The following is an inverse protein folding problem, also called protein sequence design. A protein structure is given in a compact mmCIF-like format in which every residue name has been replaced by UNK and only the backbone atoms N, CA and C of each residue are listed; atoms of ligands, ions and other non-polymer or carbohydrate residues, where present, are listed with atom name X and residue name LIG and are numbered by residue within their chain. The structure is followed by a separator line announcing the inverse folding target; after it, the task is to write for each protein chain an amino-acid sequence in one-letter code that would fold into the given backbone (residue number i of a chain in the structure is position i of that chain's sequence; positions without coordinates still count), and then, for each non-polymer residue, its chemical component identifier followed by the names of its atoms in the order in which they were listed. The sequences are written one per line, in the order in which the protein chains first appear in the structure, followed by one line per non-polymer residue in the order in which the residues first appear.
data_IF_688168261695
#
_entry.id   IF_688168261695
#
_cell.length_a   1.000
_cell.length_b   1.000
_cell.length_c   1.000
_cell.angle_alpha   90.00
_cell.angle_beta   90.00
_cell.angle_gamma   90.00
#
_symmetry.space_group_name_H-M   'P 1'
#
loop_
_entity.id
_entity.type
_entity.pdbx_description
1 polymer ?
#
# COMPACT_ATOMS: atom_id res chain seq x y z
N UNK A 1 -12.01 -2.04 -7.58
CA UNK A 1 -12.12 -3.47 -6.43
C UNK A 1 -12.26 -2.68 -5.09
N UNK A 2 -13.56 -3.17 -4.35
CA UNK A 2 -13.76 -2.70 -3.06
C UNK A 2 -12.53 -3.49 -2.00
N UNK A 3 -12.24 -2.49 -1.48
CA UNK A 3 -11.01 -2.84 -0.39
C UNK A 3 -11.92 -3.54 0.55
N UNK A 4 -12.69 -3.28 0.57
CA UNK A 4 -13.82 -3.66 1.87
C UNK A 4 -14.13 -5.44 2.06
N UNK A 5 -14.30 -5.78 0.52
CA UNK A 5 -14.51 -7.14 0.47
C UNK A 5 -12.82 -8.19 0.80
N UNK A 6 -12.08 -7.28 -0.05
CA UNK A 6 -10.34 -8.06 0.02
C UNK A 6 -9.76 -8.13 1.80
N UNK A 7 -10.66 -7.24 2.36
CA UNK A 7 -10.30 -7.51 3.76
C UNK A 7 -11.03 -8.40 4.40
N UNK A 8 -12.93 -8.58 4.48
CA UNK A 8 -13.35 -9.38 4.47
C UNK A 8 -12.98 -10.75 4.15
N UNK A 9 -12.55 -11.32 3.02
CA UNK A 9 -11.51 -12.56 2.52
C UNK A 9 -11.11 -12.74 3.50
N UNK A 10 -9.89 -12.17 4.01
CA UNK A 10 -8.79 -12.10 4.78
C UNK A 10 -9.27 -12.82 5.61
N UNK A 11 -10.65 -11.65 6.52
CA UNK A 11 -10.83 -12.23 8.17
C UNK A 11 -11.74 -13.36 8.22
N UNK A 12 -12.14 -13.87 7.07
CA UNK A 12 -12.89 -14.63 7.12
C UNK A 12 -12.05 -16.41 6.92
N UNK A 13 -11.03 -16.38 6.53
CA UNK A 13 -10.42 -17.22 6.15
C UNK A 13 -10.29 -18.06 7.40
N UNK A 14 -9.51 -19.16 7.19
CA UNK A 14 -9.12 -20.40 8.40
C UNK A 14 -7.92 -19.49 9.18
N UNK A 15 -7.23 -19.47 8.18
CA UNK A 15 -5.43 -19.01 8.43
C UNK A 15 -5.83 -17.96 9.04
N UNK A 16 -6.13 -16.66 8.55
CA UNK A 16 -6.47 -15.67 9.79
C UNK A 16 -6.86 -15.66 11.07
N UNK A 17 -7.98 -16.57 11.07
CA UNK A 17 -8.48 -16.46 12.34
C UNK A 17 -8.09 -17.51 13.31
N UNK A 18 -6.93 -18.38 12.58
CA UNK A 18 -6.33 -19.39 13.54
C UNK A 18 -5.08 -18.44 13.81
N UNK A 19 -4.53 -17.68 13.09
CA UNK A 19 -3.44 -16.50 13.66
C UNK A 19 -3.87 -15.48 14.62
N UNK A 20 -5.08 -15.01 14.41
CA UNK A 20 -5.91 -13.78 15.25
C UNK A 20 -6.01 -14.07 16.44
N UNK A 21 -6.18 -16.01 16.78
CA UNK A 21 -6.34 -16.06 18.09
C UNK A 21 -4.64 -15.80 19.25
N UNK A 22 -3.67 -16.04 18.26
CA UNK A 22 -2.72 -15.67 19.07
C UNK A 22 -2.40 -13.78 19.27
N UNK A 23 -2.97 -13.54 18.13
CA UNK A 23 -2.27 -12.39 17.56
C UNK A 23 -3.25 -11.24 18.02
N UNK A 24 -3.75 -11.25 19.19
CA UNK A 24 -5.14 -10.49 19.37
C UNK A 24 -4.76 -8.60 19.06
N UNK A 25 -4.03 -8.51 19.60
CA UNK A 25 -3.45 -6.89 19.84
C UNK A 25 -3.06 -6.18 18.19
N UNK A 26 -2.94 -7.32 17.35
CA UNK A 26 -2.42 -6.86 16.05
C UNK A 26 -3.25 -5.90 15.18
N UNK A 27 -3.20 -4.96 14.31
CA UNK A 27 -3.92 -4.37 14.01
C UNK A 27 -3.44 -3.51 12.67
N UNK A 28 -4.67 -3.79 11.50
CA UNK A 28 -4.14 -3.74 10.08
C UNK A 28 -3.15 -2.09 9.92
N UNK A 29 -2.70 -2.23 9.22
CA UNK A 29 -1.91 -0.84 8.69
C UNK A 29 -1.21 -0.90 7.40
N UNK A 30 -1.35 -1.72 6.40
CA UNK A 30 -1.92 -1.48 5.48
C UNK A 30 -2.31 -2.54 4.71
N UNK A 31 -2.61 -1.83 2.96
CA UNK A 31 -2.85 -2.79 1.95
C UNK A 31 -1.95 -2.35 1.21
N UNK A 32 -1.19 -3.64 0.18
CA UNK A 32 0.02 -3.14 -0.58
C UNK A 32 -0.58 -4.38 -1.89
N UNK A 33 -0.61 -3.66 -3.05
CA UNK A 33 -1.07 -4.33 -4.69
C UNK A 33 0.63 -3.57 -5.34
N UNK A 34 0.59 -4.74 -6.11
CA UNK A 34 1.37 -4.04 -7.51
C UNK A 34 0.84 -5.23 -8.35
N UNK A 35 1.01 -3.99 -9.35
CA UNK A 35 0.05 -4.22 -11.05
C UNK A 35 1.58 -3.94 -11.97
N UNK A 36 1.17 -5.85 -12.10
CA UNK A 36 2.03 -6.18 -13.58
C UNK A 36 0.80 -7.05 -14.46
N UNK A 37 1.29 -7.93 -14.37
CA UNK A 37 0.43 -8.94 -15.55
C UNK A 37 -0.82 -9.25 -14.59
N UNK A 38 -1.06 -9.83 -13.19
CA UNK A 38 -1.63 -10.23 -12.48
C UNK A 38 -1.71 -9.20 -11.36
N UNK A 39 -2.60 -8.85 -10.28
CA UNK A 39 -2.47 -7.91 -9.09
C UNK A 39 -2.71 -8.85 -7.61
N UNK A 40 -1.66 -9.02 -7.38
CA UNK A 40 -1.21 -9.81 -5.42
C UNK A 40 -1.56 -8.94 -4.81
N UNK A 41 -2.43 -9.23 -3.86
CA UNK A 41 -2.50 -8.24 -2.76
C UNK A 41 -1.97 -8.80 -1.52
N UNK A 42 -1.11 -7.99 -0.90
CA UNK A 42 -1.19 -8.19 0.43
C UNK A 42 -1.62 -7.50 1.71
N UNK A 43 -1.71 -7.55 2.76
CA UNK A 43 -2.54 -7.11 4.14
C UNK A 43 -1.47 -7.16 4.78
N UNK A 44 -0.85 -6.20 5.74
CA UNK A 44 0.12 -6.05 6.82
C UNK A 44 -0.94 -5.61 7.77
N UNK A 45 -0.64 -6.74 9.02
CA UNK A 45 -0.84 -6.40 10.46
C UNK A 45 0.68 -6.10 11.08
N UNK A 46 -0.24 -5.12 12.39
CA UNK A 46 1.26 -4.90 12.67
C UNK A 46 1.51 -4.82 14.10
N UNK A 47 2.62 -5.92 14.95
CA UNK A 47 2.36 -6.25 16.44
C UNK A 47 3.45 -5.20 17.01
N UNK A 48 2.59 -3.95 17.43
CA UNK A 48 3.46 -2.91 18.45
C UNK A 48 3.78 -4.21 19.40
N UNK A 49 3.91 -5.13 19.91
CA UNK A 49 4.60 -6.10 20.96
C UNK A 49 6.10 -5.91 20.67
N UNK A 50 5.65 -6.72 19.35
CA UNK A 50 7.44 -7.20 19.03
C UNK A 50 7.83 -5.99 17.47
N UNK A 51 7.53 -5.14 17.31
CA UNK A 51 7.75 -4.27 16.33
C UNK A 51 7.74 -5.00 14.86
N UNK A 52 6.88 -5.53 14.49
CA UNK A 52 7.18 -6.54 13.78
C UNK A 52 5.57 -6.58 12.81
N UNK A 53 5.61 -6.59 11.09
CA UNK A 53 4.67 -6.80 10.93
C UNK A 53 4.36 -8.17 10.38
N UNK A 54 3.52 -8.47 10.09
CA UNK A 54 3.23 -9.98 9.79
C UNK A 54 2.27 -9.43 8.18
N UNK A 55 2.44 -10.10 7.27
CA UNK A 55 1.62 -10.12 5.58
C UNK A 55 1.06 -11.08 5.24
N UNK A 56 -0.27 -10.77 5.48
CA UNK A 56 -1.35 -11.84 4.47
C UNK A 56 -1.21 -11.72 2.71
N UNK A 57 -0.86 -12.62 2.62
CA UNK A 57 -1.12 -12.68 0.78
C UNK A 57 -2.71 -13.04 0.23
N UNK A 58 -3.01 -12.50 -0.70
CA UNK A 58 -4.62 -12.87 -0.93
C UNK A 58 -4.65 -13.21 -2.08
N UNK A 59 -4.30 -14.28 -2.74
CA UNK A 59 -4.75 -15.39 -3.73
C UNK A 59 -5.97 -16.18 -3.88
N UNK A 60 -6.29 -17.36 -4.45
CA UNK A 60 -6.87 -18.08 -4.58
C UNK A 60 -7.34 -18.62 -3.14
N UNK A 61 -5.79 -18.93 -2.35
CA UNK A 61 -5.58 -19.27 -1.16
C UNK A 61 -5.01 -18.13 0.06
N UNK A 62 -5.39 -17.91 0.92
CA UNK A 62 -4.39 -16.96 2.18
C UNK A 62 -3.49 -17.88 2.23
N UNK A 63 -2.45 -16.86 2.40
CA UNK A 63 -1.09 -17.37 2.83
C UNK A 63 -0.24 -16.14 4.33
N UNK A 64 0.21 -16.68 5.00
CA UNK A 64 0.66 -15.86 5.54
C UNK A 64 2.86 -15.33 5.16
N UNK A 65 3.03 -14.73 5.20
CA UNK A 65 4.12 -14.48 4.87
C UNK A 65 5.14 -14.30 6.30
N UNK A 66 6.51 -14.77 6.11
CA UNK A 66 7.23 -14.02 7.48
C UNK A 66 7.33 -12.66 7.75
N UNK A 67 7.34 -13.04 9.45
CA UNK A 67 7.26 -11.27 10.00
C UNK A 67 8.57 -10.38 9.47
N UNK A 68 8.46 -9.47 9.28
CA UNK A 68 9.33 -8.06 8.59
C UNK A 68 9.19 -7.37 9.70
N UNK A 69 10.85 -6.50 9.99
CA UNK A 69 10.97 -5.77 10.52
C UNK A 69 9.73 -4.23 9.90
N UNK A 70 9.41 -3.47 10.50
CA UNK A 70 8.97 -2.21 10.45
C UNK A 70 9.88 -1.00 10.04
N UNK A 71 9.65 -0.57 8.76
CA UNK A 71 10.38 0.58 8.26
C UNK A 71 9.62 1.79 8.91
N UNK A 72 10.29 2.27 9.70
CA UNK A 72 9.95 3.33 10.49
C UNK A 72 11.19 4.74 9.81
N UNK A 73 10.42 5.68 9.14
CA UNK A 73 11.09 6.84 8.92
C UNK A 73 10.89 7.77 10.49
N UNK A 74 11.70 8.72 11.27
CA UNK A 74 11.77 9.26 12.24
C UNK A 74 10.88 8.56 13.51
N UNK A 75 11.14 7.49 13.82
CA UNK A 75 10.56 7.21 14.97
C UNK A 75 8.90 7.24 14.89
N UNK A 76 8.41 7.72 14.20
CA UNK A 76 6.75 7.75 13.92
C UNK A 76 6.35 6.13 13.94
N UNK A 77 5.12 6.90 15.47
CA UNK A 77 4.10 5.30 15.72
C UNK A 77 3.81 4.65 14.25
N UNK A 78 3.22 3.33 14.11
CA UNK A 78 2.49 2.74 12.86
C UNK A 78 1.32 3.08 13.41
N UNK A 79 0.38 3.52 12.45
CA UNK A 79 -1.03 4.22 12.75
C UNK A 79 -1.78 2.67 12.25
N UNK A 80 -2.49 2.77 12.39
CA UNK A 80 -3.65 1.75 12.32
C UNK A 80 -4.57 2.11 11.49
N UNK A 81 -5.42 1.39 10.34
CA UNK A 81 -5.81 1.58 9.09
C UNK A 81 -6.97 1.24 9.11
N UNK A 82 -8.50 2.37 9.36
CA UNK A 82 -9.01 2.56 9.06
C UNK A 82 -10.53 2.01 7.59
N UNK A 83 -10.51 1.17 7.58
CA UNK A 83 -11.00 0.61 6.46
C UNK A 83 -12.52 0.84 6.23
N UNK A 84 -13.06 1.64 7.13
CA UNK A 84 -14.46 2.27 7.63
C UNK A 84 -14.08 3.70 6.23
N UNK A 85 -13.32 4.42 6.86
CA UNK A 85 -12.87 5.55 5.99
C UNK A 85 -12.50 5.82 4.71
N UNK A 86 -12.04 4.74 4.30
CA UNK A 86 -11.78 4.58 2.53
C UNK A 86 -12.94 4.77 1.58
N UNK A 87 -13.20 5.87 1.14
CA UNK A 87 -14.23 6.02 0.25
C UNK A 87 -14.02 6.08 -1.37
N UNK A 88 -12.51 6.48 -1.31
CA UNK A 88 -12.06 6.00 -2.51
C UNK A 88 -11.60 4.69 -2.73
N UNK A 89 -12.23 4.09 -3.42
CA UNK A 89 -11.71 2.57 -3.79
C UNK A 89 -10.44 2.81 -4.77
N UNK A 90 -9.48 1.07 -5.05
CA UNK A 90 -8.38 1.21 -5.71
C UNK A 90 -8.56 1.54 -7.30
N UNK A 91 -9.69 1.13 -7.44
CA UNK A 91 -9.93 1.45 -9.36
C UNK A 91 -9.89 2.97 -9.08
N UNK A 92 -10.54 3.58 -8.29
CA UNK A 92 -10.50 5.13 -8.69
C UNK A 92 -9.29 5.38 -8.13
N UNK A 93 -8.81 5.69 -7.32
CA UNK A 93 -6.93 5.88 -6.98
C UNK A 93 -6.37 5.50 -8.46
N UNK A 94 -6.18 4.20 -9.02
CA UNK A 94 -5.91 3.84 -9.81
C UNK A 94 -5.87 5.20 -11.20
N UNK A 95 -7.11 5.40 -11.37
CA UNK A 95 -7.59 5.95 -12.61
C UNK A 95 -6.99 7.61 -12.47
N UNK A 96 -7.46 7.96 -11.07
CA UNK A 96 -7.06 9.15 -10.33
C UNK A 96 -5.76 9.71 -10.94
N UNK A 97 -4.47 8.63 -10.29
CA UNK A 97 -3.30 8.68 -10.59
C UNK A 97 -2.81 8.55 -11.95
N UNK A 98 -3.50 7.85 -12.85
CA UNK A 98 -3.05 7.83 -14.23
C UNK A 98 -3.26 9.10 -15.32
N UNK A 99 -4.77 9.45 -14.77
CA UNK A 99 -4.89 10.62 -15.31
C UNK A 99 -3.74 11.78 -14.66
N UNK A 100 -3.49 11.96 -13.89
CA UNK A 100 -2.72 13.25 -13.12
C UNK A 100 -1.42 12.99 -13.96
N UNK A 101 -0.57 12.08 -13.82
CA UNK A 101 0.51 10.79 -14.20
C UNK A 101 0.56 11.66 -15.85
N UNK A 102 -0.44 11.73 -16.87
CA UNK A 102 -0.41 11.79 -17.89
C UNK A 102 -0.84 12.89 -18.76
N UNK A 103 -1.40 14.12 -17.58
CA UNK A 103 -1.56 15.26 -17.54
C UNK A 103 -0.20 16.00 -17.43
N UNK A 104 0.31 15.98 -16.07
CA UNK A 104 1.42 16.64 -15.69
C UNK A 104 3.03 15.89 -15.99
N UNK A 105 3.04 14.96 -16.25
CA UNK A 105 4.40 13.89 -16.07
C UNK A 105 3.65 12.95 -17.48
N UNK A 106 3.54 13.45 -18.90
CA UNK A 106 3.69 12.94 -20.08
C UNK A 106 4.54 12.03 -20.65
N UNK A 107 5.56 12.15 -20.24
CA UNK A 107 7.01 11.55 -20.78
C UNK A 107 7.37 10.12 -20.03
N UNK A 108 6.67 10.37 -18.46
CA UNK A 108 6.86 9.17 -17.50
C UNK A 108 6.08 8.14 -17.51
N UNK A 109 6.03 6.99 -18.89
CA UNK A 109 5.58 6.09 -19.06
C UNK A 109 5.73 4.76 -17.72
N UNK A 110 4.31 4.75 -17.16
CA UNK A 110 4.71 3.65 -16.18
C UNK A 110 5.09 1.92 -16.59
N UNK A 111 5.83 1.31 -16.08
CA UNK A 111 6.45 0.32 -16.36
C UNK A 111 5.77 -0.90 -15.21
N UNK A 112 6.06 -0.01 -14.28
CA UNK A 112 5.51 -0.98 -12.86
C UNK A 112 4.74 0.14 -11.86
N UNK A 113 3.41 -0.40 -10.93
CA UNK A 113 2.91 0.79 -10.07
C UNK A 113 3.40 -0.42 -8.80
N UNK A 114 3.38 0.33 -7.90
CA UNK A 114 3.03 0.16 -6.63
C UNK A 114 2.45 0.86 -5.80
N UNK A 115 1.00 0.23 -5.26
CA UNK A 115 0.31 0.81 -4.69
C UNK A 115 0.04 0.65 -2.88
N UNK A 116 0.13 1.20 -2.21
CA UNK A 116 -0.23 0.98 -1.00
C UNK A 116 -1.06 2.10 0.20
N UNK A 117 -2.30 1.52 0.50
CA UNK A 117 -3.01 2.24 0.89
C UNK A 117 -2.62 1.99 2.69
N UNK A 118 -2.37 3.04 3.49
CA UNK A 118 -1.60 3.29 4.75
C UNK A 118 -2.41 4.89 5.15
N UNK A 119 -1.92 4.79 6.82
CA UNK A 119 -2.38 5.65 7.44
C UNK A 119 -0.74 6.06 7.50
N UNK A 120 -0.22 7.59 7.07
CA UNK A 120 0.80 8.39 7.44
C UNK A 120 0.85 9.94 7.10
N UNK A 121 0.72 10.57 8.01
CA UNK A 121 -0.18 12.15 7.63
C UNK A 121 -1.19 11.84 7.48
N UNK A 122 -2.34 10.71 7.78
CA UNK A 122 -3.64 10.88 7.32
C UNK A 122 -3.84 9.55 6.69
N UNK A 123 -5.11 9.18 6.27
CA UNK A 123 -5.12 7.74 5.46
C UNK A 123 -5.22 8.04 3.43
N UNK A 124 -3.93 7.28 3.00
CA UNK A 124 -3.57 7.51 2.02
C UNK A 124 -3.65 6.22 1.05
N UNK A 125 -3.69 6.39 -0.16
CA UNK A 125 -3.26 6.08 -1.34
C UNK A 125 -2.31 6.62 -1.34
N UNK A 126 -0.75 5.89 -1.12
CA UNK A 126 0.62 5.95 -1.44
C UNK A 126 0.95 5.27 -2.87
N UNK A 127 0.80 5.97 -4.06
CA UNK A 127 1.32 5.11 -5.30
C UNK A 127 2.87 5.60 -6.10
N UNK A 128 3.56 4.46 -5.90
CA UNK A 128 4.85 5.07 -6.61
C UNK A 128 4.51 4.56 -8.21
N UNK A 129 4.95 5.23 -8.93
CA UNK A 129 5.08 4.90 -10.53
C UNK A 129 6.36 4.46 -11.13
N UNK A 130 6.88 3.43 -11.52
CA UNK A 130 8.45 3.35 -12.10
C UNK A 130 7.96 3.44 -13.60
N UNK A 131 8.61 4.28 -13.88
CA UNK A 131 8.62 5.10 -15.37
C UNK A 131 9.75 4.07 -16.50
N UNK A 132 9.70 4.09 -17.92
CA UNK A 132 10.84 3.77 -18.27
C UNK A 132 11.38 4.38 -18.72
N UNK A 133 11.79 5.83 -18.09
CA UNK A 133 12.95 6.41 -18.09
C UNK A 133 13.58 6.34 -17.03
N UNK A 134 13.43 5.08 -15.92
CA UNK A 134 13.82 4.79 -14.82
C UNK A 134 13.53 6.23 -13.54
N UNK A 135 12.45 6.68 -13.62
CA UNK A 135 12.12 7.81 -12.52
C UNK A 135 11.03 6.76 -11.80
N UNK A 136 10.88 7.47 -10.45
CA UNK A 136 9.75 6.75 -9.92
C UNK A 136 8.75 8.61 -9.37
N UNK A 137 7.54 8.22 -10.06
CA UNK A 137 6.74 8.99 -9.94
C UNK A 137 6.21 8.88 -8.48
N UNK A 138 6.30 9.17 -7.09
CA UNK A 138 5.52 9.25 -6.01
C UNK A 138 4.10 10.19 -6.01
N UNK A 139 3.03 9.78 -5.43
CA UNK A 139 1.69 10.28 -5.21
C UNK A 139 0.84 10.00 -4.18
N UNK A 140 0.64 10.88 -3.62
CA UNK A 140 -0.13 10.77 -2.40
C UNK A 140 -1.36 10.96 -2.47
N UNK A 141 -2.86 10.23 -2.62
CA UNK A 141 -3.90 10.31 -2.85
C UNK A 141 -4.33 10.58 -1.33
N UNK A 142 -5.66 10.78 -0.94
CA UNK A 142 -6.32 10.52 0.38
C UNK A 142 -7.22 10.08 0.19
N UNK A 143 -7.56 8.95 0.73
CA UNK A 143 -8.09 7.63 0.48
C UNK A 143 -9.89 8.09 0.66
N UNK A 144 -10.38 9.12 1.72
CA UNK A 144 -11.51 9.44 1.43
C UNK A 144 -12.36 10.34 0.48
N UNK A 145 -11.54 11.44 0.32
CA UNK A 145 -11.86 12.92 -0.77
C UNK A 145 -11.46 12.44 -1.87
N UNK A 146 -9.90 11.79 -2.06
CA UNK A 146 -9.68 11.68 -3.52
C UNK A 146 -8.70 12.82 -3.83
N UNK A 147 -8.56 13.64 -3.30
CA UNK A 147 -7.48 14.93 -3.39
C UNK A 147 -6.13 14.97 -3.23
N UNK A 148 -5.12 15.10 -4.59
CA UNK A 148 -4.11 14.82 -4.88
C UNK A 148 -3.40 15.16 -3.73
N UNK A 149 -2.56 15.22 -2.38
CA UNK A 149 -2.02 15.66 -1.67
C UNK A 149 -0.38 16.06 -1.79
N UNK A 150 0.10 15.09 -2.46
CA UNK A 150 1.45 15.27 -2.76
C UNK A 150 2.07 14.50 -4.08
N UNK A 151 2.76 15.18 -4.95
CA UNK A 151 3.20 13.90 -5.95
C UNK A 151 5.24 14.53 -6.03
N UNK A 152 5.78 13.78 -6.14
CA UNK A 152 7.34 14.28 -6.28
C UNK A 152 7.96 13.07 -7.18
N UNK A 153 8.50 13.41 -8.42
CA UNK A 153 9.12 12.59 -9.32
C UNK A 153 10.68 12.78 -8.95
N UNK A 154 10.94 11.64 -8.73
CA UNK A 154 12.97 11.21 -8.34
C UNK A 154 13.20 10.60 -9.73
N UNK A 155 14.89 10.95 -9.93
CA UNK A 155 15.43 9.83 -10.52
C UNK A 155 15.92 8.67 -9.71
N UNK A 156 16.30 7.04 -10.24
CA UNK A 156 16.42 6.22 -9.86
C UNK A 156 18.14 5.92 -10.20
N UNK A 157 18.67 6.57 -11.01
CA UNK A 157 20.25 6.78 -10.88
C UNK A 157 20.82 7.74 -9.85
N UNK A 158 20.34 8.64 -9.33
CA UNK A 158 20.63 9.29 -7.91
C UNK A 158 20.69 8.91 -7.15
N UNK A 159 20.12 8.05 -6.90
CA UNK A 159 19.58 7.11 -5.26
C UNK A 159 21.39 5.91 -5.86
N UNK A 160 21.74 5.74 -6.36
CA UNK A 160 23.18 4.73 -6.08
C UNK A 160 24.35 5.66 -5.95
N UNK A 161 24.26 7.05 -5.59
CA UNK A 161 25.55 7.89 -5.54
C UNK A 161 25.29 8.38 -4.08
N UNK A 162 25.00 8.01 -3.26
CA UNK A 162 25.27 7.82 -1.72
C UNK A 162 25.45 6.75 -1.31
N UNK A 163 26.58 5.77 -1.89
CA UNK A 163 26.92 4.61 -1.49
C UNK A 163 28.66 4.88 -1.09
#
# INVERSE_FOLDING_TARGET
MKIKKLVEKLTNSKTFKDWKKQNKECYITHLFAMLEEKIEWQIGYYNKKHDMITSFIIGDDVTISDESEVFKKDKKAVEELDINKVKIDFDKAVKTADKFQKEKYPTETPMKKIIILQSIDGQIWNMTYVSRNFNTLNMRIDSETGEMKSHELSSLLSLGKMS
#
